data_IF_945154747359
#
_entry.id   IF_945154747359
#
_cell.length_a   1.000
_cell.length_b   1.000
_cell.length_c   1.000
_cell.angle_alpha   90.00
_cell.angle_beta   90.00
_cell.angle_gamma   90.00
#
_symmetry.space_group_name_H-M   'P 1'
#
loop_
_entity.id
_entity.type
_entity.pdbx_description
1 polymer ?
#
# COMPACT_ATOMS: atom_id res chain seq x y z
N UNK A 1 -71.31 21.73 13.03
CA UNK A 1 -71.65 20.07 12.61
C UNK A 1 -69.72 20.15 12.39
N UNK A 2 -69.24 19.16 13.14
CA UNK A 2 -67.96 18.41 13.02
C UNK A 2 -67.44 17.55 11.90
N UNK A 3 -66.51 18.48 11.09
CA UNK A 3 -65.41 17.53 9.88
C UNK A 3 -63.83 17.43 10.80
N UNK A 4 -63.50 16.53 11.58
CA UNK A 4 -62.06 16.10 11.93
C UNK A 4 -61.66 15.51 10.70
N UNK A 5 -60.54 16.28 10.05
CA UNK A 5 -59.85 16.02 9.02
C UNK A 5 -58.51 14.63 9.86
N UNK A 6 -58.57 13.63 9.86
CA UNK A 6 -57.03 12.71 9.86
C UNK A 6 -56.39 12.08 8.49
N UNK A 7 -55.31 13.43 8.39
CA UNK A 7 -54.15 12.80 7.75
C UNK A 7 -53.50 11.46 7.81
N UNK A 8 -53.21 10.88 6.88
CA UNK A 8 -52.29 9.39 7.66
C UNK A 8 -50.67 10.16 7.40
N UNK A 9 -49.94 9.70 8.49
CA UNK A 9 -48.76 10.09 8.87
C UNK A 9 -47.93 9.02 7.50
N UNK A 10 -47.09 9.90 6.64
CA UNK A 10 -46.33 9.72 6.10
C UNK A 10 -45.10 9.12 6.76
N UNK A 11 -44.75 8.35 7.24
CA UNK A 11 -43.66 7.73 7.98
C UNK A 11 -42.57 7.84 6.89
N UNK A 12 -41.77 8.84 6.89
CA UNK A 12 -40.59 9.41 6.18
C UNK A 12 -39.41 8.38 6.68
N UNK A 13 -39.26 6.74 5.86
CA UNK A 13 -38.11 5.90 5.81
C UNK A 13 -36.70 7.10 5.56
N UNK A 14 -35.90 7.49 6.34
CA UNK A 14 -34.84 7.89 6.39
C UNK A 14 -33.95 6.77 5.97
N UNK A 15 -33.43 6.65 4.37
CA UNK A 15 -32.86 5.91 4.09
C UNK A 15 -31.05 6.00 4.53
N UNK A 16 -30.57 5.69 5.70
CA UNK A 16 -29.54 5.93 5.91
C UNK A 16 -28.49 5.24 4.92
N UNK A 17 -28.37 6.01 4.20
CA UNK A 17 -27.18 6.20 3.19
C UNK A 17 -25.43 5.72 4.52
N UNK A 18 -25.32 4.64 4.91
CA UNK A 18 -24.36 4.24 5.07
C UNK A 18 -23.15 4.37 4.13
N UNK A 19 -22.30 5.91 4.53
CA UNK A 19 -21.34 5.91 3.96
C UNK A 19 -20.01 5.30 4.50
N UNK A 20 -19.66 4.09 3.99
CA UNK A 20 -18.89 3.31 4.07
C UNK A 20 -17.83 4.35 4.22
N UNK A 21 -16.75 4.62 5.90
CA UNK A 21 -15.80 5.24 6.00
C UNK A 21 -14.31 4.58 4.74
N UNK A 22 -13.71 4.93 3.62
CA UNK A 22 -13.21 4.93 3.09
C UNK A 22 -12.07 4.98 3.82
N UNK A 23 -11.59 4.58 5.11
CA UNK A 23 -10.22 4.18 5.39
C UNK A 23 -9.78 3.70 3.98
N UNK A 24 -8.54 4.47 3.76
CA UNK A 24 -7.99 4.37 2.27
C UNK A 24 -7.59 3.04 2.69
N UNK A 25 -8.48 2.43 1.64
CA UNK A 25 -8.56 0.43 1.38
C UNK A 25 -7.04 0.44 0.85
N UNK A 26 -5.92 0.07 1.61
CA UNK A 26 -4.39 -0.40 1.14
C UNK A 26 -4.86 -1.68 -0.26
N UNK A 27 -4.27 -1.12 -1.41
CA UNK A 27 -4.26 -1.84 -2.21
C UNK A 27 -3.62 -3.11 -2.12
N UNK A 28 -1.85 -3.13 -1.41
CA UNK A 28 -1.38 -4.38 -1.19
C UNK A 28 -0.39 -4.40 -0.20
N UNK A 29 0.60 -4.89 0.17
CA UNK A 29 1.70 -4.62 1.01
C UNK A 29 3.34 -4.71 0.67
N UNK A 30 4.02 -4.40 1.15
CA UNK A 30 5.41 -4.32 0.54
C UNK A 30 6.12 -4.79 1.52
N UNK A 31 6.58 -5.96 1.51
CA UNK A 31 7.23 -6.66 2.38
C UNK A 31 8.33 -7.75 2.37
N UNK A 32 9.60 -7.71 2.96
CA UNK A 32 10.73 -8.31 3.18
C UNK A 32 10.39 -9.96 1.75
N UNK A 33 11.40 -10.17 1.17
CA UNK A 33 11.11 -11.18 0.45
C UNK A 33 11.00 -12.66 1.07
N UNK A 34 10.47 -13.50 0.99
CA UNK A 34 9.82 -14.83 2.38
C UNK A 34 8.37 -14.53 3.11
N UNK A 35 8.91 -13.73 3.09
CA UNK A 35 6.42 -13.22 3.83
C UNK A 35 5.66 -14.23 3.50
N UNK A 36 6.21 -14.76 2.45
CA UNK A 36 4.72 -15.73 1.57
C UNK A 36 4.68 -17.35 2.21
N UNK A 37 4.17 -17.68 3.27
CA UNK A 37 3.95 -18.87 4.04
C UNK A 37 2.26 -18.92 4.14
N UNK A 38 2.21 -18.77 3.66
CA UNK A 38 0.52 -18.72 3.57
C UNK A 38 -0.70 -18.78 4.61
N UNK A 39 -1.87 -18.15 4.41
CA UNK A 39 -2.51 -18.81 5.04
C UNK A 39 -3.92 -17.59 4.10
N UNK A 40 -4.79 -17.75 3.38
CA UNK A 40 -6.31 -17.01 2.83
C UNK A 40 -5.95 -15.88 4.03
N UNK A 41 -6.24 -14.82 3.39
CA UNK A 41 -7.12 -13.59 3.22
C UNK A 41 -8.68 -13.44 3.07
N UNK A 42 -9.32 -14.04 3.70
CA UNK A 42 -10.65 -13.34 3.90
C UNK A 42 -10.57 -12.42 4.44
N UNK A 43 -11.71 -11.18 4.49
CA UNK A 43 -12.31 -9.98 4.90
C UNK A 43 -11.53 -9.68 6.12
N UNK A 44 -10.27 -8.76 5.85
CA UNK A 44 -10.09 -7.89 7.38
C UNK A 44 -9.26 -8.27 8.11
N UNK A 45 -8.32 -8.81 8.27
CA UNK A 45 -7.48 -9.09 9.35
C UNK A 45 -6.21 -10.11 9.17
N UNK A 46 -5.05 -8.84 10.31
CA UNK A 46 -3.90 -9.25 10.82
C UNK A 46 -3.11 -9.30 9.11
N UNK A 47 -2.34 -8.12 9.39
CA UNK A 47 -0.72 -8.48 8.93
C UNK A 47 0.23 -9.29 9.63
N UNK A 48 0.07 -10.29 10.05
CA UNK A 48 0.90 -11.25 10.42
C UNK A 48 1.24 -12.44 10.05
N UNK A 49 2.62 -12.46 8.78
CA UNK A 49 3.96 -12.15 9.53
C UNK A 49 4.67 -11.65 8.50
N UNK A 50 4.10 -11.03 7.97
CA UNK A 50 4.99 -10.12 6.78
C UNK A 50 6.44 -9.19 7.61
N UNK A 51 7.38 -10.08 6.78
CA UNK A 51 9.12 -9.61 7.59
C UNK A 51 9.19 -8.26 6.83
N UNK A 52 10.02 -7.39 7.89
CA UNK A 52 10.53 -6.04 7.10
C UNK A 52 11.09 -6.37 6.45
N UNK A 53 11.86 -5.32 5.58
CA UNK A 53 13.16 -5.09 4.61
C UNK A 53 14.25 -3.71 5.11
N UNK A 54 14.87 -3.94 4.54
CA UNK A 54 16.11 -3.02 4.87
C UNK A 54 15.94 -2.15 3.54
N UNK A 55 16.37 -0.70 4.05
CA UNK A 55 16.38 -0.05 2.68
C UNK A 55 17.66 0.36 2.19
N UNK A 56 17.67 -0.52 1.03
CA UNK A 56 19.40 -0.83 0.08
C UNK A 56 19.24 -1.31 -0.78
N UNK A 57 19.52 -0.64 -1.92
CA UNK A 57 20.44 -1.16 -3.13
C UNK A 57 20.22 -3.04 -3.00
N UNK A 58 19.13 -3.45 -4.09
CA UNK A 58 19.55 -5.05 -4.46
C UNK A 58 18.10 -5.40 -3.43
N UNK A 59 17.49 -4.91 -2.41
CA UNK A 59 17.05 -5.72 -1.34
C UNK A 59 15.59 -6.55 -1.90
N UNK A 60 15.17 -7.66 -1.81
CA UNK A 60 14.36 -8.26 -2.11
C UNK A 60 12.96 -8.36 -1.47
N UNK A 61 11.98 -7.36 -2.07
CA UNK A 61 10.83 -6.85 -1.14
C UNK A 61 9.61 -6.95 -2.34
N UNK A 62 8.63 -8.11 -1.95
CA UNK A 62 8.00 -8.62 -2.73
C UNK A 62 6.52 -7.65 -2.27
N UNK A 63 5.57 -7.22 -3.30
CA UNK A 63 4.25 -6.35 -3.61
C UNK A 63 3.02 -7.97 -3.55
N UNK A 64 2.49 -7.95 -2.17
CA UNK A 64 1.50 -8.44 -1.63
C UNK A 64 0.12 -7.74 -1.73
N UNK A 65 -0.68 -8.37 -2.44
CA UNK A 65 -2.22 -7.64 -3.15
C UNK A 65 -3.17 -8.95 -3.34
N UNK A 66 -4.62 -8.84 -2.99
CA UNK A 66 -5.70 -9.43 -3.72
C UNK A 66 -5.15 -11.48 -3.63
N UNK A 67 -4.29 -11.68 -3.28
CA UNK A 67 -4.11 -13.11 -2.69
C UNK A 67 -2.75 -13.43 -3.77
N UNK A 68 -2.22 -12.80 -4.46
CA UNK A 68 -1.17 -12.57 -5.18
C UNK A 68 0.15 -11.85 -4.75
N UNK A 69 1.48 -12.84 -5.20
CA UNK A 69 2.48 -11.97 -4.65
C UNK A 69 3.60 -11.76 -6.27
N UNK A 70 3.65 -10.78 -6.12
CA UNK A 70 4.59 -9.98 -7.10
C UNK A 70 5.86 -9.82 -6.87
N UNK A 71 7.06 -10.38 -7.13
CA UNK A 71 8.33 -10.02 -6.13
C UNK A 71 8.52 -8.75 -6.80
N UNK A 72 9.25 -8.43 -6.15
CA UNK A 72 10.52 -7.24 -6.99
C UNK A 72 11.65 -6.69 -6.27
N UNK A 73 12.55 -5.99 -6.79
CA UNK A 73 14.21 -5.69 -6.04
C UNK A 73 13.75 -3.84 -5.92
N UNK A 74 14.35 -3.46 -4.54
CA UNK A 74 14.23 -2.16 -4.04
C UNK A 74 16.01 -1.62 -5.31
N UNK A 75 15.87 -0.52 -5.56
CA UNK A 75 16.76 0.45 -5.97
C UNK A 75 16.62 1.57 -5.05
N UNK A 76 17.60 1.69 -4.43
CA UNK A 76 18.32 3.12 -3.51
C UNK A 76 19.11 3.73 -4.28
N UNK A 77 18.63 4.89 -4.84
CA UNK A 77 19.62 6.02 -5.67
C UNK A 77 19.79 7.16 -4.73
N UNK A 78 21.17 7.98 -4.55
CA UNK A 78 21.69 9.28 -4.17
C UNK A 78 21.29 10.02 -4.86
N UNK A 79 20.67 11.24 -4.83
CA UNK A 79 20.73 12.55 -5.14
C UNK A 79 21.19 13.57 -4.07
N UNK A 80 22.09 14.26 -4.14
CA UNK A 80 22.93 15.07 -3.06
C UNK A 80 22.66 13.84 -1.89
N UNK A 81 22.26 15.31 -0.84
CA UNK A 81 21.93 14.43 0.38
C UNK A 81 21.52 13.49 0.87
N UNK A 82 19.96 12.83 -0.41
CA UNK A 82 18.69 12.49 -0.05
C UNK A 82 19.12 10.79 -1.00
N UNK A 83 18.39 10.27 -0.13
CA UNK A 83 17.95 8.58 -0.18
C UNK A 83 17.08 8.61 -1.03
N UNK A 84 16.53 7.98 -2.36
CA UNK A 84 15.70 7.82 -2.72
C UNK A 84 15.11 6.02 -3.12
N UNK A 85 14.16 5.71 -2.74
CA UNK A 85 14.14 4.00 -2.92
C UNK A 85 13.04 3.99 -4.08
N UNK A 86 12.98 3.22 -4.91
CA UNK A 86 12.25 2.81 -6.04
C UNK A 86 12.15 1.42 -6.11
N UNK A 87 10.89 1.01 -5.93
CA UNK A 87 10.64 -0.78 -5.90
C UNK A 87 10.11 -1.40 -7.35
N UNK A 88 10.99 -2.05 -8.31
CA UNK A 88 10.77 -2.55 -9.24
C UNK A 88 10.00 -3.70 -9.42
N UNK A 89 9.38 -3.97 -10.27
CA UNK A 89 9.18 -5.59 -10.48
C UNK A 89 9.41 -6.21 -11.09
N UNK A 90 9.94 -7.48 -10.69
CA UNK A 90 10.68 -8.19 -11.21
C UNK A 90 10.20 -8.51 -12.85
N UNK A 91 11.10 -8.71 -13.42
CA UNK A 91 11.03 -8.49 -15.12
C UNK A 91 10.00 -7.74 -15.70
N UNK A 92 9.61 -6.74 -15.09
CA UNK A 92 9.32 -5.34 -15.94
C UNK A 92 10.25 -4.49 -15.61
N UNK A 93 10.27 -3.30 -16.76
CA UNK A 93 11.12 -1.82 -16.77
C UNK A 93 10.80 -0.62 -15.84
N UNK A 94 9.59 -0.75 -15.66
CA UNK A 94 8.91 0.07 -14.69
C UNK A 94 9.29 -0.19 -13.02
N UNK A 95 9.80 1.33 -12.71
CA UNK A 95 9.88 1.75 -11.29
C UNK A 95 8.65 2.93 -10.56
N UNK A 96 8.60 1.98 -9.41
CA UNK A 96 7.91 3.12 -8.73
C UNK A 96 8.55 3.64 -7.35
N UNK A 97 9.06 4.87 -7.60
CA UNK A 97 9.68 5.56 -6.00
C UNK A 97 8.32 5.11 -5.22
N UNK A 98 8.96 4.76 -3.57
CA UNK A 98 8.43 4.90 -2.43
C UNK A 98 8.03 6.32 -1.92
N UNK A 99 7.04 6.91 -2.23
CA UNK A 99 6.52 8.21 -1.45
C UNK A 99 5.74 7.93 0.03
N UNK A 100 6.61 8.16 0.68
CA UNK A 100 6.35 8.31 2.49
C UNK A 100 4.54 8.72 2.06
N UNK A 101 3.58 8.01 2.85
CA UNK A 101 2.49 8.30 3.39
C UNK A 101 2.00 8.06 4.77
N UNK A 102 3.09 8.11 5.49
CA UNK A 102 2.69 7.59 6.93
C UNK A 102 3.90 6.40 7.19
N UNK A 103 3.70 6.34 8.88
CA UNK A 103 4.42 5.77 9.56
C UNK A 103 5.26 4.33 9.13
N UNK A 104 3.65 3.61 8.14
CA UNK A 104 4.60 1.98 7.83
C UNK A 104 3.34 2.28 6.20
N UNK A 105 3.34 3.14 5.75
CA UNK A 105 2.53 3.85 4.61
C UNK A 105 3.22 4.03 3.40
N UNK A 106 3.46 3.61 2.06
CA UNK A 106 4.08 4.46 1.03
C UNK A 106 2.69 4.41 -0.28
N UNK A 107 3.40 5.37 -1.30
CA UNK A 107 2.56 5.18 -2.38
C UNK A 107 3.37 5.11 -3.42
N UNK A 108 3.00 3.81 -3.85
CA UNK A 108 3.92 3.78 -5.23
C UNK A 108 4.02 4.58 -6.59
N UNK A 109 4.37 5.21 -7.02
CA UNK A 109 4.37 6.53 -8.18
C UNK A 109 5.30 6.12 -9.19
N UNK A 110 4.74 5.61 -10.39
CA UNK A 110 5.31 5.59 -11.31
C UNK A 110 6.35 6.64 -11.71
N UNK A 111 7.56 6.74 -11.83
CA UNK A 111 8.59 7.60 -12.60
C UNK A 111 10.19 7.10 -12.73
N UNK A 112 10.86 8.33 -13.60
CA UNK A 112 12.01 7.91 -13.96
C UNK A 112 12.89 7.69 -12.71
N UNK A 113 13.92 6.71 -13.06
CA UNK A 113 14.49 6.82 -11.98
C UNK A 113 15.74 8.22 -11.59
N UNK A 114 16.27 8.57 -10.51
CA UNK A 114 16.79 9.88 -10.58
C UNK A 114 17.81 9.62 -9.81
N UNK A 115 19.05 10.36 -9.55
CA UNK A 115 20.42 9.95 -9.13
C UNK A 115 21.20 8.73 -9.53
N UNK A 116 22.17 8.59 -8.50
CA UNK A 116 23.27 7.86 -8.70
C UNK A 116 23.16 6.49 -7.90
N UNK A 117 23.05 4.59 -8.13
CA UNK A 117 22.88 4.23 -6.87
C UNK A 117 23.59 4.45 -6.09
N UNK A 118 22.97 3.87 -4.76
CA UNK A 118 23.71 4.15 -3.74
C UNK A 118 24.60 2.81 -3.46
N UNK A 119 25.44 2.95 -2.87
CA UNK A 119 26.99 2.02 -2.44
C UNK A 119 26.78 1.58 -1.04
N UNK A 120 27.10 0.62 -0.63
CA UNK A 120 27.60 -0.05 0.62
C UNK A 120 26.77 -0.15 1.39
N UNK A 121 25.44 -0.55 0.97
CA UNK A 121 24.14 -1.22 1.30
C UNK A 121 23.25 0.31 2.35
N UNK A 122 24.05 1.70 1.76
CA UNK A 122 23.37 2.92 2.54
C UNK A 122 22.24 3.07 1.59
N UNK A 123 21.06 3.80 2.18
CA UNK A 123 21.27 3.61 3.95
C UNK A 123 20.86 3.01 5.12
N UNK A 124 20.44 1.47 4.31
CA UNK A 124 20.65 0.45 4.96
C UNK A 124 19.20 -0.10 6.54
N UNK A 125 18.45 1.27 6.94
CA UNK A 125 17.80 1.10 7.48
C UNK A 125 17.03 0.17 7.33
N UNK A 126 15.77 -1.09 8.33
CA UNK A 126 15.13 -1.78 8.73
C UNK A 126 13.66 -1.34 8.39
N UNK A 127 12.56 -1.05 7.47
CA UNK A 127 11.32 -0.43 7.97
C UNK A 127 10.71 -2.24 7.93
N UNK A 128 9.44 -1.44 8.73
CA UNK A 128 8.17 -2.76 8.55
C UNK A 128 7.74 -2.36 7.49
N UNK A 129 7.35 -3.90 7.44
CA UNK A 129 6.02 -3.85 6.29
C UNK A 129 5.03 -2.57 5.68
N UNK A 130 5.77 -2.04 4.40
CA UNK A 130 4.47 -0.89 4.34
C UNK A 130 3.55 -0.96 3.15
N UNK A 131 2.08 -0.68 4.30
CA UNK A 131 0.83 -0.45 3.27
C UNK A 131 1.22 0.01 1.75
N UNK A 132 0.45 -0.14 1.34
CA UNK A 132 0.74 0.74 -0.45
C UNK A 132 -0.79 1.20 -0.48
N UNK A 133 -0.84 2.47 -0.51
CA UNK A 133 -2.07 3.30 -0.45
C UNK A 133 -2.18 3.73 -2.24
N UNK A 134 -1.60 3.45 -3.15
CA UNK A 134 -1.94 3.67 -4.28
C UNK A 134 -2.02 2.21 -5.06
N UNK A 135 -2.92 1.77 -6.17
CA UNK A 135 -3.00 0.55 -6.94
C UNK A 135 -2.16 0.67 -7.92
N UNK A 136 -0.73 -0.08 -8.20
CA UNK A 136 0.07 0.25 -9.88
C UNK A 136 -0.83 -0.79 -10.31
N UNK A 137 -0.70 -0.86 -11.57
CA UNK A 137 -1.17 -1.51 -12.54
C UNK A 137 0.26 -2.30 -13.35
N UNK A 138 0.09 -3.43 -12.07
CA UNK A 138 1.31 -4.71 -12.24
C UNK A 138 0.96 -6.10 -13.12
#
# INVERSE_FOLDING_TARGET
MTLRTIAPLALWTVAQLAIAATGDASCGVLAGAGAGGGAGASGASSVSAASGFALRDGEPVDFIAGGKTVPGTLHVLKDGGIYRAYWQPQGRPERYVLADAGTDAVRLIATPAQGTPATDGMPGTTLNPQQVLSCPTL
#
